data_IF_171669095331
#
_entry.id   IF_171669095331
#
_cell.length_a   1.000
_cell.length_b   1.000
_cell.length_c   1.000
_cell.angle_alpha   90.00
_cell.angle_beta   90.00
_cell.angle_gamma   90.00
#
_symmetry.space_group_name_H-M   'P 1'
#
loop_
_entity.id
_entity.type
_entity.pdbx_description
1 polymer ?
#
# COMPACT_ATOMS: atom_id res chain seq x y z
N UNK A 1 -8.51 -0.35 -8.97
CA UNK A 1 -8.62 0.06 -7.68
C UNK A 1 -9.86 0.52 -7.06
N UNK A 2 -9.94 0.50 -6.03
CA UNK A 2 -11.22 0.62 -5.46
C UNK A 2 -11.56 2.32 -4.80
N UNK A 3 -12.10 3.03 -4.78
CA UNK A 3 -12.56 4.10 -3.95
C UNK A 3 -12.34 3.91 -2.51
N UNK A 4 -11.78 4.55 -1.88
CA UNK A 4 -11.39 4.94 -0.17
C UNK A 4 -11.30 6.33 0.29
N UNK A 5 -11.70 6.28 1.24
CA UNK A 5 -11.57 7.73 2.28
C UNK A 5 -10.56 8.01 2.91
N UNK A 6 -9.54 8.75 3.30
CA UNK A 6 -8.96 9.05 3.72
C UNK A 6 -9.01 10.26 5.21
N UNK A 7 -8.73 9.74 6.14
CA UNK A 7 -8.51 10.85 7.13
C UNK A 7 -7.41 11.34 7.70
N UNK A 8 -6.75 12.47 8.00
CA UNK A 8 -5.50 12.61 8.28
C UNK A 8 -5.87 13.31 10.24
N UNK A 9 -4.94 12.65 10.65
CA UNK A 9 -4.93 13.25 12.00
C UNK A 9 -3.61 13.61 12.75
N UNK A 10 -3.06 14.31 13.57
CA UNK A 10 -2.05 14.55 13.88
C UNK A 10 -1.14 13.28 14.91
N UNK A 11 -1.75 11.98 14.66
CA UNK A 11 -1.19 10.73 15.18
C UNK A 11 -1.13 9.84 13.87
N UNK A 12 -1.49 10.24 13.11
CA UNK A 12 -1.31 9.82 11.17
C UNK A 12 -2.25 10.02 10.05
N UNK A 13 -2.50 8.71 9.64
CA UNK A 13 -3.47 8.48 8.57
C UNK A 13 -4.20 7.70 8.47
N UNK A 14 -5.45 7.57 8.59
CA UNK A 14 -6.04 6.13 8.03
C UNK A 14 -6.68 5.89 6.94
N UNK A 15 -6.94 4.83 6.12
CA UNK A 15 -7.24 4.39 5.06
C UNK A 15 -8.37 3.80 4.99
N UNK A 16 -9.62 3.82 4.22
CA UNK A 16 -10.97 3.27 4.36
C UNK A 16 -11.30 2.87 3.41
N UNK A 17 -10.84 1.44 2.95
CA UNK A 17 -11.59 0.89 1.20
C UNK A 17 -12.84 1.08 1.56
N UNK A 18 -13.77 2.06 0.23
CA UNK A 18 -14.78 2.13 0.19
C UNK A 18 -16.00 0.61 -0.48
N UNK A 19 -14.95 -0.29 -0.99
CA UNK A 19 -15.78 -1.85 -1.34
C UNK A 19 -15.03 -2.81 -0.86
N UNK A 20 -15.47 -4.06 -0.65
CA UNK A 20 -14.56 -5.05 0.03
C UNK A 20 -13.40 -5.55 -1.04
N UNK A 21 -12.47 -5.61 -0.27
CA UNK A 21 -10.98 -6.02 -0.98
C UNK A 21 -11.26 -7.65 -1.99
N UNK A 22 -10.66 -8.53 -2.49
CA UNK A 22 -10.92 -9.79 -2.77
C UNK A 22 -10.55 -11.02 -1.68
N UNK A 23 -9.98 -10.49 -0.62
CA UNK A 23 -9.77 -11.28 0.52
C UNK A 23 -11.01 -11.02 1.79
N UNK A 24 -11.84 -9.77 1.56
CA UNK A 24 -12.80 -9.63 2.29
C UNK A 24 -13.76 -10.96 2.08
N UNK A 25 -13.72 -12.06 2.68
CA UNK A 25 -14.78 -12.73 2.70
C UNK A 25 -16.27 -12.35 2.90
N UNK A 26 -17.41 -13.00 2.30
CA UNK A 26 -18.65 -12.49 2.69
C UNK A 26 -18.98 -12.09 3.91
N UNK A 27 -19.20 -11.27 4.55
CA UNK A 27 -19.61 -11.03 6.08
C UNK A 27 -18.76 -10.57 6.99
N UNK A 28 -17.03 -10.27 6.37
CA UNK A 28 -16.37 -9.58 7.30
C UNK A 28 -16.47 -8.10 7.07
N UNK A 29 -16.35 -7.14 8.51
CA UNK A 29 -16.64 -5.58 8.32
C UNK A 29 -14.96 -5.22 7.24
N UNK A 30 -15.24 -4.21 6.57
CA UNK A 30 -14.42 -3.30 5.89
C UNK A 30 -13.00 -2.85 6.55
N UNK A 31 -11.50 -3.34 6.74
CA UNK A 31 -10.92 -3.48 7.69
C UNK A 31 -10.43 -1.60 7.42
N UNK A 32 -9.86 -1.30 8.40
CA UNK A 32 -9.51 0.33 8.04
C UNK A 32 -7.92 -0.06 8.34
N UNK A 33 -7.16 0.42 7.30
CA UNK A 33 -5.51 0.91 7.88
C UNK A 33 -5.34 2.19 8.57
N UNK A 34 -4.89 1.80 9.72
CA UNK A 34 -4.30 3.04 10.36
C UNK A 34 -2.99 3.09 10.21
N UNK A 35 -2.05 4.04 9.50
CA UNK A 35 -0.38 4.41 9.38
C UNK A 35 -0.17 5.48 10.24
N UNK A 36 0.62 5.41 11.87
CA UNK A 36 1.15 6.32 12.37
C UNK A 36 2.44 6.96 11.63
N UNK A 37 2.60 8.31 12.27
CA UNK A 37 2.97 9.11 11.81
C UNK A 37 4.36 9.04 12.33
N UNK A 38 5.44 8.51 11.29
CA UNK A 38 7.11 8.05 11.40
C UNK A 38 7.81 9.26 11.26
N UNK A 39 8.40 9.95 12.74
CA UNK A 39 9.09 11.30 12.69
C UNK A 39 10.42 10.90 12.29
N UNK A 40 11.35 9.76 12.72
CA UNK A 40 12.47 9.77 12.17
C UNK A 40 12.67 9.63 10.75
N UNK A 41 12.26 9.75 10.16
CA UNK A 41 11.65 9.92 8.35
C UNK A 41 10.68 10.14 7.24
N UNK A 42 10.38 11.48 7.35
CA UNK A 42 9.10 12.12 6.63
C UNK A 42 9.23 11.59 5.50
N UNK A 43 10.77 11.65 4.98
CA UNK A 43 10.39 11.29 3.51
C UNK A 43 10.01 9.57 3.11
N UNK A 44 9.70 8.42 3.78
CA UNK A 44 9.37 7.34 3.61
C UNK A 44 7.95 6.89 4.83
N UNK A 45 7.49 8.24 5.61
CA UNK A 45 6.17 8.02 6.41
C UNK A 45 5.07 7.98 5.38
N UNK A 46 4.42 7.41 5.71
CA UNK A 46 3.07 6.96 4.75
C UNK A 46 2.10 8.31 5.00
N UNK A 47 1.92 8.68 6.33
CA UNK A 47 1.05 9.68 6.54
C UNK A 47 1.12 10.80 6.11
N UNK A 48 2.78 11.18 5.99
CA UNK A 48 3.38 12.48 5.91
C UNK A 48 3.14 12.76 4.33
N UNK A 49 3.38 10.97 3.49
CA UNK A 49 3.68 11.36 1.88
C UNK A 49 2.02 11.57 1.88
N UNK A 50 0.84 10.81 2.19
CA UNK A 50 -0.58 11.12 1.93
C UNK A 50 -0.57 12.27 2.22
N UNK A 51 -0.61 13.35 3.08
CA UNK A 51 -0.76 14.66 3.42
C UNK A 51 -0.39 15.30 2.34
N UNK A 52 0.84 15.22 2.18
CA UNK A 52 2.06 16.32 0.88
C UNK A 52 0.70 15.76 -0.53
N UNK A 53 0.56 14.63 -0.62
CA UNK A 53 0.02 14.35 -1.79
C UNK A 53 -1.53 14.80 -2.12
N UNK A 54 -2.56 14.72 -1.36
CA UNK A 54 -3.59 14.85 -0.91
C UNK A 54 -3.59 16.50 -1.20
N UNK A 55 -2.62 17.22 -0.53
CA UNK A 55 -2.95 18.39 -0.68
C UNK A 55 -2.26 18.89 -2.12
N UNK A 56 -1.32 18.39 -3.10
CA UNK A 56 -1.06 18.67 -4.61
C UNK A 56 -1.92 18.70 -5.45
N UNK A 57 -2.82 17.46 -5.14
CA UNK A 57 -3.65 16.47 -6.03
C UNK A 57 -5.49 17.37 -5.79
N UNK A 58 -5.37 18.33 -4.54
CA UNK A 58 -6.47 19.17 -4.15
C UNK A 58 -7.50 19.17 -5.62
N UNK A 59 -6.56 20.47 -6.17
CA UNK A 59 -6.93 21.25 -7.07
C UNK A 59 -7.78 20.19 -8.64
N UNK A 60 -7.12 19.29 -8.47
CA UNK A 60 -7.16 18.34 -9.96
C UNK A 60 -8.08 16.84 -9.54
N UNK A 61 -8.88 16.64 -8.40
CA UNK A 61 -9.40 16.10 -7.98
C UNK A 61 -10.93 16.05 -8.16
N UNK A 62 -12.00 15.72 -8.79
CA UNK A 62 -13.44 15.96 -9.39
C UNK A 62 -14.01 15.64 -8.09
N UNK A 63 -15.05 16.32 -7.70
CA UNK A 63 -16.30 16.60 -6.71
C UNK A 63 -16.65 15.19 -6.18
N UNK A 64 -16.75 13.89 -7.38
CA UNK A 64 -17.56 12.67 -6.78
C UNK A 64 -16.05 11.44 -7.25
N UNK A 65 -14.94 12.34 -7.63
CA UNK A 65 -13.79 11.04 -7.48
C UNK A 65 -13.20 10.52 -5.98
N UNK A 66 -13.53 10.03 -5.41
CA UNK A 66 -13.08 8.89 -4.15
C UNK A 66 -12.06 7.86 -4.45
N UNK A 67 -11.13 8.02 -5.44
CA UNK A 67 -10.39 7.57 -5.70
C UNK A 67 -8.44 7.82 -5.11
N UNK A 68 -8.06 7.23 -4.61
CA UNK A 68 -6.58 7.60 -3.46
C UNK A 68 -5.69 8.01 -4.99
N UNK A 69 -5.48 7.23 -5.50
CA UNK A 69 -4.36 7.39 -6.70
C UNK A 69 -4.75 7.93 -8.14
N UNK A 70 -4.24 9.12 -8.46
CA UNK A 70 -5.16 9.63 -9.87
C UNK A 70 -3.68 9.80 -11.27
N UNK A 71 -3.65 9.83 -12.16
CA UNK A 71 -2.62 9.77 -13.55
C UNK A 71 -1.93 11.44 -13.00
N UNK A 72 -0.84 11.18 -13.41
CA UNK A 72 -0.04 12.13 -13.27
C UNK A 72 0.05 13.35 -14.38
N UNK A 73 -0.71 12.57 -15.40
CA UNK A 73 -0.87 13.54 -16.77
C UNK A 73 -2.39 13.80 -17.05
N UNK A 74 -2.85 15.27 -17.96
CA UNK A 74 -4.05 15.34 -18.05
C UNK A 74 -4.44 14.60 -19.11
N UNK A 75 -5.48 14.25 -19.38
CA UNK A 75 -6.37 14.55 -18.07
C UNK A 75 -6.55 13.59 -16.92
N UNK A 76 -6.38 14.65 -16.01
CA UNK A 76 -6.14 13.40 -14.10
C UNK A 76 -6.95 12.51 -14.01
N UNK A 77 -6.93 11.22 -13.96
CA UNK A 77 -7.89 10.45 -13.99
C UNK A 77 -7.60 9.19 -12.55
N UNK A 78 -8.57 8.84 -12.36
CA UNK A 78 -8.36 7.42 -11.45
C UNK A 78 -6.76 6.88 -11.72
N UNK A 79 -6.10 6.55 -11.61
CA UNK A 79 -5.17 5.13 -11.83
C UNK A 79 -5.55 3.89 -11.56
N UNK A 80 -5.73 2.97 -12.91
CA UNK A 80 -5.67 2.07 -13.09
C UNK A 80 -4.82 1.01 -12.12
N UNK A 81 -5.51 -0.36 -11.62
CA UNK A 81 -4.67 -1.49 -11.02
C UNK A 81 -3.33 -1.40 -11.76
N UNK A 82 -3.42 -1.49 -13.20
CA UNK A 82 -2.13 -1.92 -13.92
C UNK A 82 -1.13 -0.57 -13.72
N UNK A 83 -1.60 0.36 -14.24
CA UNK A 83 -0.54 2.17 -13.99
C UNK A 83 0.19 1.72 -12.55
N UNK A 84 -0.61 1.67 -11.36
CA UNK A 84 0.42 1.69 -10.35
C UNK A 84 1.04 0.24 -9.77
N UNK A 85 0.80 -1.09 -10.40
CA UNK A 85 1.75 -2.08 -10.40
C UNK A 85 2.76 -1.28 -11.16
N UNK A 86 3.08 -0.94 -12.87
CA UNK A 86 3.76 -0.55 -13.19
C UNK A 86 4.91 0.47 -12.33
N UNK A 87 3.99 1.89 -11.47
CA UNK A 87 4.70 2.88 -10.42
C UNK A 87 5.42 2.12 -9.30
N UNK A 88 5.23 0.74 -9.00
CA UNK A 88 5.80 -0.14 -7.85
C UNK A 88 7.18 -0.48 -8.61
N UNK A 89 6.76 -1.26 -9.79
CA UNK A 89 8.18 -1.95 -10.52
C UNK A 89 8.90 -0.90 -10.73
N UNK A 90 8.44 0.39 -10.85
CA UNK A 90 9.35 1.63 -11.62
C UNK A 90 10.55 1.94 -10.47
N UNK A 91 9.59 1.92 -9.30
CA UNK A 91 10.56 2.33 -7.77
C UNK A 91 11.12 1.29 -7.36
N UNK A 92 10.85 -0.37 -7.14
CA UNK A 92 11.55 -1.07 -7.07
C UNK A 92 12.72 -1.54 -8.22
N UNK A 93 13.01 -0.82 -9.34
CA UNK A 93 13.92 -1.16 -10.19
C UNK A 93 15.22 0.25 -9.64
N UNK A 94 14.55 1.22 -9.77
CA UNK A 94 15.31 2.65 -9.39
C UNK A 94 15.49 2.41 -7.92
N UNK A 95 15.03 1.56 -7.13
CA UNK A 95 15.98 1.47 -5.75
C UNK A 95 17.14 -0.20 -5.81
N UNK A 96 17.38 -0.39 -7.17
CA UNK A 96 18.48 -1.51 -7.47
C UNK A 96 18.14 -2.66 -7.15
N UNK A 97 16.44 -2.50 -6.73
CA UNK A 97 16.06 -4.17 -6.56
C UNK A 97 15.73 -4.98 -7.86
N UNK A 98 16.21 -6.57 -8.23
CA UNK A 98 15.94 -7.18 -9.32
C UNK A 98 14.89 -7.33 -9.05
N UNK A 99 14.31 -6.77 -10.30
CA UNK A 99 12.73 -7.05 -10.61
C UNK A 99 12.35 -8.37 -11.57
N UNK A 100 13.37 -8.93 -12.07
CA UNK A 100 12.81 -10.38 -12.52
C UNK A 100 12.65 -11.16 -11.19
N UNK A 101 13.15 -11.06 -10.44
CA UNK A 101 12.71 -11.82 -8.99
C UNK A 101 11.34 -11.51 -8.47
N UNK A 102 11.89 -9.74 -7.97
CA UNK A 102 10.36 -9.30 -7.22
C UNK A 102 9.82 -8.69 -8.46
N UNK A 103 8.92 -9.18 -9.17
CA UNK A 103 7.71 -8.98 -10.09
C UNK A 103 6.59 -7.92 -9.28
N UNK A 104 5.69 -6.65 -9.74
CA UNK A 104 5.12 -5.86 -9.02
C UNK A 104 4.00 -6.29 -8.07
N UNK A 105 3.80 -7.70 -8.25
CA UNK A 105 3.10 -8.32 -6.84
C UNK A 105 3.87 -8.37 -5.62
N UNK A 106 5.33 -8.88 -5.69
CA UNK A 106 5.98 -9.34 -4.96
C UNK A 106 6.90 -7.95 -4.19
N UNK A 107 6.57 -7.02 -3.94
CA UNK A 107 6.74 -5.77 -3.35
C UNK A 107 6.27 -6.10 -1.90
N UNK A 108 4.85 -6.64 -1.78
CA UNK A 108 4.99 -7.44 -0.34
C UNK A 108 5.72 -8.82 0.17
N UNK A 109 6.53 -9.67 -0.83
CA UNK A 109 7.18 -10.63 -0.26
C UNK A 109 8.84 -10.17 -0.58
N UNK A 110 9.09 -9.13 -1.17
CA UNK A 110 10.47 -8.23 -0.64
C UNK A 110 10.36 -7.92 0.72
N UNK A 111 9.22 -7.18 0.90
CA UNK A 111 8.97 -6.60 2.62
C UNK A 111 8.74 -7.44 3.27
N UNK A 112 8.26 -8.16 3.44
CA UNK A 112 7.67 -9.52 4.60
C UNK A 112 9.20 -10.43 4.53
N UNK A 113 9.83 -10.65 3.61
CA UNK A 113 11.08 -11.79 3.54
C UNK A 113 12.31 -10.73 4.38
N UNK A 114 12.52 -9.08 3.93
CA UNK A 114 13.23 -8.69 4.75
C UNK A 114 12.99 -8.28 5.89
N UNK A 115 12.09 -8.21 6.62
CA UNK A 115 11.07 -8.30 8.26
C UNK A 115 11.27 -9.17 8.79
N UNK A 116 11.03 -10.41 7.79
CA UNK A 116 11.60 -11.51 8.69
C UNK A 116 13.20 -12.08 9.05
N UNK A 117 13.60 -11.73 8.21
CA UNK A 117 15.56 -11.39 8.11
C UNK A 117 15.72 -10.84 8.94
N UNK A 118 15.39 -9.34 9.61
CA UNK A 118 15.25 -9.00 10.77
C UNK A 118 14.43 -8.97 12.20
N UNK A 119 14.70 -10.79 12.22
CA UNK A 119 13.94 -11.23 13.16
C UNK A 119 12.75 -11.37 14.05
N UNK A 120 11.98 -10.13 13.25
CA UNK A 120 10.34 -9.96 13.32
C UNK A 120 9.67 -11.04 13.14
N UNK A 121 8.95 -11.78 14.32
CA UNK A 121 8.21 -13.18 14.23
C UNK A 121 7.57 -13.08 13.58
N UNK A 122 6.56 -14.11 12.72
CA UNK A 122 5.99 -15.04 11.49
C UNK A 122 4.79 -14.58 12.23
N UNK A 123 4.45 -14.54 13.62
CA UNK A 123 2.93 -14.42 13.83
C UNK A 123 2.75 -12.74 13.55
N UNK A 124 3.68 -11.73 14.32
CA UNK A 124 3.26 -10.29 13.84
C UNK A 124 2.98 -9.67 12.25
N UNK A 125 4.14 -10.53 11.42
CA UNK A 125 4.35 -10.49 9.79
C UNK A 125 2.69 -10.36 9.10
N UNK A 126 2.28 -12.25 9.57
CA UNK A 126 1.02 -12.73 9.36
C UNK A 126 0.04 -11.41 9.54
N UNK A 127 -0.21 -10.95 10.56
CA UNK A 127 -1.09 -9.63 11.49
C UNK A 127 -1.13 -8.25 10.59
N UNK A 128 0.26 -8.07 10.09
CA UNK A 128 0.47 -6.48 9.40
C UNK A 128 -0.20 -7.16 8.28
N UNK A 129 0.22 -7.86 7.40
CA UNK A 129 -0.53 -8.65 5.94
C UNK A 129 -1.65 -9.12 5.97
N UNK A 130 -2.06 -9.54 7.26
CA UNK A 130 -3.78 -9.71 6.92
C UNK A 130 -3.51 -11.44 5.94
N UNK A 131 -2.49 -11.86 6.32
CA UNK A 131 -2.55 -13.57 6.34
C UNK A 131 -3.36 -14.02 7.26
N UNK A 132 -4.44 -15.40 7.17
CA UNK A 132 -4.32 -16.41 8.35
C UNK A 132 -3.80 -17.62 8.24
N UNK A 133 -2.61 -17.80 7.05
CA UNK A 133 -1.99 -18.82 7.13
C UNK A 133 -0.44 -18.85 7.01
N UNK A 134 0.39 -19.20 8.05
CA UNK A 134 1.66 -18.96 7.66
C UNK A 134 2.48 -19.75 6.32
N UNK A 135 1.98 -21.00 5.94
CA UNK A 135 2.22 -21.77 4.18
C UNK A 135 1.85 -21.04 3.37
N UNK A 136 0.88 -20.05 3.25
CA UNK A 136 0.92 -19.09 2.27
C UNK A 136 2.32 -18.23 2.13
N UNK A 137 2.74 -17.72 3.27
CA UNK A 137 3.64 -16.56 3.41
C UNK A 137 5.19 -17.42 3.26
N UNK A 138 5.35 -18.49 3.97
CA UNK A 138 7.05 -19.24 3.56
C UNK A 138 6.76 -19.92 2.38
N UNK A 139 5.33 -20.09 1.29
CA UNK A 139 5.73 -21.04 0.22
C UNK A 139 5.55 -19.87 -1.22
N UNK A 140 4.77 -18.79 -1.00
CA UNK A 140 4.61 -18.06 -2.17
C UNK A 140 5.30 -16.59 -2.03
N UNK A 141 5.75 -16.18 -0.87
CA UNK A 141 5.82 -14.73 -0.43
C UNK A 141 7.70 -14.91 0.23
N UNK A 142 7.98 -15.68 1.16
CA UNK A 142 9.16 -15.30 1.60
C UNK A 142 10.23 -16.02 0.44
N UNK A 143 11.08 -15.31 0.40
CA UNK A 143 12.44 -15.26 -1.00
C UNK A 143 13.44 -14.20 0.08
N UNK A 144 14.44 -15.34 0.42
CA UNK A 144 15.88 -14.90 1.36
C UNK A 144 16.61 -15.45 0.54
#
# INVERSE_FOLDING_TARGET
MNASLVRLTPEGATVVPLTPSKQCQVGRPIREYFFPIFPESTGICPAAVLQVYLQKTKQVRGEKDNHLFLTSTKPHRPASSATIARWIKTALTKAGIDTTIFRAHMARGASTSAVAEAGVSIPKILDADDWSNKSTFEWYYYRP
#
